data_IF_367764302591
#
_entry.id   IF_367764302591
#
_cell.length_a   1.000
_cell.length_b   1.000
_cell.length_c   1.000
_cell.angle_alpha   90.00
_cell.angle_beta   90.00
_cell.angle_gamma   90.00
#
_symmetry.space_group_name_H-M   'P 1'
#
loop_
_entity.id
_entity.type
_entity.pdbx_description
1 polymer ?
#
# COMPACT_ATOMS: atom_id res chain seq x y z
N UNK A 1 31.88 31.59 78.41
CA UNK A 1 31.44 30.31 78.25
C UNK A 1 32.21 29.26 77.38
N UNK A 2 32.90 28.50 78.14
CA UNK A 2 33.86 27.14 77.37
C UNK A 2 32.28 26.29 77.68
N UNK A 3 32.35 25.21 76.20
CA UNK A 3 31.58 24.38 75.94
C UNK A 3 32.59 22.99 77.21
N UNK A 4 31.49 21.91 77.47
CA UNK A 4 31.70 21.01 78.27
C UNK A 4 32.40 19.95 77.73
N UNK A 5 33.23 18.95 78.02
CA UNK A 5 33.83 17.92 76.93
C UNK A 5 32.99 16.93 76.88
N UNK A 6 31.95 16.63 77.95
CA UNK A 6 30.38 16.07 77.13
C UNK A 6 29.72 16.58 75.77
N UNK A 7 29.49 17.89 75.81
CA UNK A 7 28.70 18.43 74.85
C UNK A 7 29.62 18.38 73.89
N UNK A 8 31.02 18.88 73.62
CA UNK A 8 31.74 18.14 72.65
C UNK A 8 31.73 16.95 72.10
N UNK A 9 31.79 15.93 73.05
CA UNK A 9 31.75 14.50 72.71
C UNK A 9 30.45 13.97 72.23
N UNK A 10 29.04 14.81 72.33
CA UNK A 10 27.68 14.66 71.86
C UNK A 10 27.76 15.00 70.44
N UNK A 11 28.40 16.29 70.22
CA UNK A 11 28.13 17.27 68.81
C UNK A 11 29.56 15.88 68.25
N UNK A 12 30.36 15.04 68.37
CA UNK A 12 31.23 14.62 67.54
C UNK A 12 30.76 13.14 67.16
N UNK A 13 29.56 12.75 68.03
CA UNK A 13 28.99 11.45 67.82
C UNK A 13 28.11 11.54 66.76
N UNK A 14 27.45 12.92 67.31
CA UNK A 14 26.26 13.38 66.14
C UNK A 14 26.49 14.11 64.47
N UNK A 15 27.94 14.36 64.61
CA UNK A 15 28.32 14.12 63.41
C UNK A 15 28.95 13.04 62.79
N UNK A 16 29.22 12.24 63.60
CA UNK A 16 29.90 10.88 62.99
C UNK A 16 28.67 10.23 62.28
N UNK A 17 27.58 10.24 63.18
CA UNK A 17 26.34 9.42 62.86
C UNK A 17 26.07 10.23 61.44
N UNK A 18 25.93 11.29 61.12
CA UNK A 18 25.21 12.15 60.16
C UNK A 18 26.06 11.77 58.76
N UNK A 19 27.51 11.76 59.33
CA UNK A 19 28.20 11.69 58.15
C UNK A 19 28.20 9.85 57.44
N UNK A 20 28.02 9.17 58.67
CA UNK A 20 27.70 7.83 57.95
C UNK A 20 26.28 7.61 57.03
N UNK A 21 25.23 8.68 57.80
CA UNK A 21 23.85 8.92 57.04
C UNK A 21 24.02 8.93 55.79
N UNK A 22 25.11 10.20 55.21
CA UNK A 22 25.75 10.91 54.26
C UNK A 22 26.21 9.70 53.78
N UNK A 23 27.27 8.90 53.60
CA UNK A 23 27.73 7.98 52.92
C UNK A 23 27.05 6.67 52.46
N UNK A 24 26.30 6.09 53.24
CA UNK A 24 24.92 5.66 53.03
C UNK A 24 24.29 5.71 52.26
N UNK A 25 23.48 7.17 52.12
CA UNK A 25 22.84 7.65 50.80
C UNK A 25 23.29 7.85 49.71
N UNK A 26 24.87 8.33 49.73
CA UNK A 26 25.58 8.56 48.64
C UNK A 26 26.13 7.17 47.81
N UNK A 27 26.14 5.98 48.31
CA UNK A 27 26.08 4.86 47.87
C UNK A 27 25.15 4.28 47.25
N UNK A 28 24.06 4.45 47.87
CA UNK A 28 22.50 4.06 47.35
C UNK A 28 22.36 5.28 46.30
N UNK A 29 22.46 6.37 46.34
CA UNK A 29 22.44 7.62 45.03
C UNK A 29 23.34 6.69 43.42
N UNK A 30 24.78 6.57 44.29
CA UNK A 30 25.51 5.75 43.01
C UNK A 30 25.39 4.77 42.42
N UNK A 31 24.27 3.51 42.90
CA UNK A 31 23.33 2.62 42.65
C UNK A 31 22.52 2.61 41.86
N UNK A 32 21.36 3.90 41.85
CA UNK A 32 20.68 4.13 41.50
C UNK A 32 20.74 5.01 39.72
N UNK A 33 21.80 5.38 40.14
CA UNK A 33 22.34 6.23 38.78
C UNK A 33 22.98 5.36 37.69
N UNK A 34 23.54 4.59 38.65
CA UNK A 34 24.01 3.15 37.47
C UNK A 34 23.06 2.42 36.97
N UNK A 35 22.03 1.99 37.83
CA UNK A 35 20.92 1.53 37.20
C UNK A 35 20.25 2.24 35.98
N UNK A 36 20.37 3.46 36.37
CA UNK A 36 19.57 4.59 35.40
C UNK A 36 20.36 4.28 34.14
N UNK A 37 21.73 4.97 34.26
CA UNK A 37 22.75 4.72 32.98
C UNK A 37 22.17 3.88 32.31
N UNK A 38 22.29 2.61 33.02
CA UNK A 38 22.00 0.89 31.76
C UNK A 38 20.89 1.04 31.23
N UNK A 39 19.83 1.49 31.88
CA UNK A 39 18.18 1.39 31.55
C UNK A 39 18.06 2.86 30.09
N UNK A 40 18.76 3.81 30.45
CA UNK A 40 19.38 4.73 29.54
C UNK A 40 19.96 4.70 27.75
N UNK A 41 20.78 3.63 28.18
CA UNK A 41 21.86 2.49 27.20
C UNK A 41 21.32 2.32 26.27
N UNK A 42 20.31 0.78 27.06
CA UNK A 42 19.51 0.51 26.36
C UNK A 42 18.17 0.92 25.98
N UNK A 43 17.94 1.85 26.40
CA UNK A 43 17.20 2.57 25.32
C UNK A 43 17.11 3.22 24.00
N UNK A 44 18.50 3.64 24.42
CA UNK A 44 19.34 4.41 22.93
C UNK A 44 19.46 3.32 21.96
N UNK A 45 20.04 1.88 22.47
CA UNK A 45 20.08 1.50 21.04
C UNK A 45 19.18 0.68 20.55
N UNK A 46 18.01 0.63 21.42
CA UNK A 46 16.56 0.30 21.13
C UNK A 46 15.61 0.94 20.03
N UNK A 47 15.66 2.53 20.65
CA UNK A 47 15.59 3.49 19.67
C UNK A 47 16.31 3.62 17.64
N UNK A 48 17.30 3.22 18.27
CA UNK A 48 18.26 3.31 16.92
C UNK A 48 17.78 2.17 15.99
N UNK A 49 17.55 0.98 17.14
CA UNK A 49 16.86 -0.19 16.11
C UNK A 49 15.80 0.27 15.38
N UNK A 50 14.71 0.70 16.35
CA UNK A 50 13.52 0.78 15.43
C UNK A 50 13.18 2.03 14.54
N UNK A 51 14.37 3.08 14.81
CA UNK A 51 14.68 3.99 13.34
C UNK A 51 14.82 2.95 12.23
N UNK A 52 15.89 2.43 12.41
CA UNK A 52 16.65 1.22 11.29
C UNK A 52 15.11 0.56 10.80
N UNK A 53 14.28 -0.12 11.60
CA UNK A 53 13.28 -0.91 11.23
C UNK A 53 12.32 0.03 10.19
N UNK A 54 11.79 1.47 10.99
CA UNK A 54 10.97 2.63 10.40
C UNK A 54 11.58 2.88 8.87
N UNK A 55 13.01 3.17 8.65
CA UNK A 55 13.26 3.63 7.74
C UNK A 55 13.31 2.08 6.34
N UNK A 56 13.60 1.03 6.91
CA UNK A 56 13.81 0.00 6.08
C UNK A 56 12.42 -0.44 5.85
N UNK A 57 11.14 -0.65 6.57
CA UNK A 57 9.41 -0.54 6.18
C UNK A 57 9.48 0.50 5.31
N UNK A 58 9.38 1.70 5.91
CA UNK A 58 9.37 2.50 4.14
C UNK A 58 10.15 2.81 2.92
N UNK A 59 10.81 2.32 3.03
CA UNK A 59 11.67 1.59 1.84
C UNK A 59 11.02 0.69 0.78
N UNK A 60 10.59 -0.82 1.85
CA UNK A 60 10.32 -1.65 1.15
C UNK A 60 8.54 -0.88 0.79
N UNK A 61 7.49 -0.54 1.50
CA UNK A 61 6.37 0.26 0.90
C UNK A 61 6.63 0.51 -0.07
N UNK A 62 7.83 1.92 -0.31
CA UNK A 62 7.92 2.37 -1.59
C UNK A 62 8.25 2.14 -2.93
N UNK A 63 9.09 0.63 -2.65
CA UNK A 63 9.68 -0.22 -4.02
C UNK A 63 8.13 -0.65 -3.86
N UNK A 64 7.47 -1.68 -3.21
CA UNK A 64 6.11 -2.23 -3.26
C UNK A 64 5.06 -1.04 -4.55
N UNK A 65 5.22 0.13 -3.52
CA UNK A 65 4.08 1.20 -4.37
C UNK A 65 4.72 1.44 -5.64
N UNK A 66 5.75 1.65 -6.41
CA UNK A 66 6.49 2.06 -7.18
C UNK A 66 6.40 0.82 -8.43
N UNK A 67 5.90 -0.34 -7.62
CA UNK A 67 6.12 -1.35 -8.70
C UNK A 67 5.15 -1.99 -9.01
N UNK A 68 3.67 -1.58 -7.84
CA UNK A 68 2.29 -1.49 -8.48
C UNK A 68 1.79 -0.86 -8.99
N UNK A 69 2.21 0.51 -9.50
CA UNK A 69 2.17 1.82 -10.35
C UNK A 69 2.48 0.99 -11.56
N UNK A 70 3.85 0.73 -12.00
CA UNK A 70 4.19 -0.03 -13.38
C UNK A 70 3.43 -1.19 -13.52
N UNK A 71 2.62 -2.05 -12.72
CA UNK A 71 1.76 -3.14 -13.40
C UNK A 71 0.24 -2.58 -13.57
N UNK A 72 0.27 -1.21 -12.79
CA UNK A 72 -1.26 -0.52 -13.32
C UNK A 72 -1.16 -0.19 -14.87
N UNK A 73 -0.21 -0.05 -14.98
CA UNK A 73 0.27 1.09 -16.28
C UNK A 73 0.42 -0.27 -17.39
N UNK A 74 0.68 -1.34 -17.11
CA UNK A 74 1.00 -2.27 -18.42
C UNK A 74 -0.62 -3.04 -18.24
N UNK A 75 -1.27 -3.02 -17.26
CA UNK A 75 -2.50 -3.52 -17.39
C UNK A 75 -3.53 -2.61 -17.96
N UNK A 76 -3.11 -0.93 -17.67
CA UNK A 76 -4.26 0.06 -18.53
C UNK A 76 -4.35 -0.27 -20.01
N UNK A 77 -2.81 -0.42 -20.06
CA UNK A 77 -2.10 -0.06 -21.64
C UNK A 77 -2.77 -1.21 -22.26
N UNK A 78 -2.82 -2.44 -22.01
CA UNK A 78 -3.35 -3.64 -22.10
C UNK A 78 -4.75 -3.89 -22.93
N UNK A 79 -5.56 -3.40 -21.56
CA UNK A 79 -7.03 -2.80 -21.42
C UNK A 79 -6.85 -2.12 -23.37
N UNK A 80 -6.68 -1.17 -23.49
CA UNK A 80 -6.65 -0.11 -24.26
C UNK A 80 -6.25 -0.91 -25.80
N UNK A 81 -5.34 -1.32 -25.98
CA UNK A 81 -5.09 -2.32 -26.88
C UNK A 81 -6.06 -3.21 -27.28
N UNK A 82 -6.76 -3.88 -26.48
CA UNK A 82 -7.59 -4.65 -26.44
C UNK A 82 -9.18 -4.39 -26.64
N UNK A 83 -9.56 -3.31 -26.47
CA UNK A 83 -10.59 -2.11 -27.02
C UNK A 83 -10.68 -1.88 -28.14
N UNK A 84 -9.37 -1.26 -29.03
CA UNK A 84 -8.87 -1.01 -30.31
C UNK A 84 -9.05 -2.32 -30.89
N UNK A 85 -8.77 -3.57 -30.36
CA UNK A 85 -8.85 -4.83 -31.12
C UNK A 85 -10.15 -5.01 -30.93
N UNK A 86 -10.93 -5.08 -30.52
CA UNK A 86 -12.77 -5.23 -30.47
C UNK A 86 -13.39 -3.94 -31.25
N UNK A 87 -12.89 -2.87 -31.39
CA UNK A 87 -13.92 -1.85 -32.09
C UNK A 87 -13.51 -2.43 -33.60
N UNK A 88 -11.99 -2.79 -34.24
CA UNK A 88 -11.66 -3.32 -35.47
C UNK A 88 -12.25 -4.46 -36.01
N UNK A 89 -12.74 -5.54 -34.45
CA UNK A 89 -13.32 -6.76 -34.75
C UNK A 89 -15.36 -6.19 -35.29
N UNK A 90 -15.55 -5.58 -34.27
CA UNK A 90 -17.03 -5.25 -34.67
C UNK A 90 -17.38 -4.52 -36.18
N UNK A 91 -16.24 -3.66 -36.50
CA UNK A 91 -16.20 -3.01 -37.91
C UNK A 91 -16.21 -4.03 -38.91
N UNK A 92 -15.64 -4.84 -38.67
CA UNK A 92 -15.51 -5.98 -39.77
C UNK A 92 -16.70 -6.71 -39.93
N UNK A 93 -17.12 -7.52 -38.41
CA UNK A 93 -18.19 -8.09 -38.54
C UNK A 93 -19.55 -7.61 -39.19
N UNK A 94 -19.79 -6.17 -38.82
CA UNK A 94 -20.50 -5.04 -39.15
C UNK A 94 -20.54 -5.30 -41.02
N UNK A 95 -19.11 -4.74 -41.24
CA UNK A 95 -19.13 -5.04 -42.78
C UNK A 95 -19.79 -6.54 -43.88
N UNK A 96 -19.10 -7.67 -42.59
CA UNK A 96 -19.03 -9.07 -43.56
C UNK A 96 -20.87 -9.29 -43.41
N UNK A 97 -21.61 -8.83 -42.22
CA UNK A 97 -22.78 -8.78 -42.31
C UNK A 97 -23.96 -8.00 -43.62
N UNK A 98 -23.21 -6.55 -43.97
CA UNK A 98 -23.73 -6.02 -45.03
C UNK A 98 -23.80 -6.76 -46.11
N UNK A 99 -22.61 -6.67 -46.08
CA UNK A 99 -22.13 -8.31 -47.45
C UNK A 99 -23.09 -9.75 -47.96
N UNK A 100 -23.03 -10.13 -46.85
CA UNK A 100 -23.91 -11.59 -46.58
C UNK A 100 -25.20 -10.90 -46.87
N UNK A 101 -25.75 -10.14 -46.63
CA UNK A 101 -26.86 -9.26 -46.62
C UNK A 101 -27.15 -8.66 -48.21
N UNK A 102 -26.12 -8.39 -48.86
CA UNK A 102 -26.39 -7.83 -50.13
C UNK A 102 -26.28 -9.26 -51.26
N UNK A 103 -25.71 -10.33 -50.49
CA UNK A 103 -25.79 -11.49 -51.42
C UNK A 103 -26.80 -12.23 -51.34
N UNK A 104 -27.41 -12.25 -50.29
CA UNK A 104 -28.77 -12.82 -50.02
C UNK A 104 -29.65 -12.20 -50.89
N UNK A 105 -29.58 -10.98 -50.77
CA UNK A 105 -30.61 -9.87 -51.72
C UNK A 105 -30.30 -10.58 -53.21
N UNK A 106 -29.35 -10.44 -53.76
CA UNK A 106 -28.98 -10.82 -55.01
C UNK A 106 -29.35 -11.87 -55.66
N UNK A 107 -29.00 -13.14 -54.46
CA UNK A 107 -29.52 -14.36 -54.84
C UNK A 107 -30.82 -14.48 -54.84
N UNK A 108 -31.91 -13.67 -54.09
CA UNK A 108 -33.53 -13.89 -53.96
C UNK A 108 -33.52 -13.23 -55.33
N UNK A 109 -33.01 -12.06 -56.00
CA UNK A 109 -33.80 -11.67 -56.99
C UNK A 109 -33.16 -12.88 -58.36
N UNK A 110 -31.84 -13.07 -58.41
CA UNK A 110 -31.51 -14.05 -59.52
C UNK A 110 -33.05 -15.60 -59.64
N UNK A 111 -33.25 -15.68 -58.17
CA UNK A 111 -33.86 -16.81 -58.00
C UNK A 111 -35.64 -16.79 -58.32
N UNK A 112 -35.83 -15.66 -57.79
CA UNK A 112 -37.38 -15.23 -58.56
C UNK A 112 -37.42 -14.49 -60.23
N UNK A 113 -36.38 -14.11 -61.04
CA UNK A 113 -36.11 -14.39 -62.08
C UNK A 113 -36.54 -15.37 -62.75
N UNK A 114 -35.37 -16.86 -62.47
CA UNK A 114 -35.62 -17.52 -62.42
C UNK A 114 -36.69 -18.56 -62.52
N UNK A 115 -37.90 -18.32 -61.15
CA UNK A 115 -38.88 -18.88 -60.79
C UNK A 115 -40.21 -18.46 -62.00
N UNK A 116 -40.00 -17.08 -61.91
CA UNK A 116 -40.90 -15.89 -62.61
C UNK A 116 -42.03 -15.69 -61.72
N UNK A 117 -41.98 -16.03 -60.52
CA UNK A 117 -42.73 -15.51 -59.17
C UNK A 117 -41.81 -14.76 -58.10
N UNK A 118 -42.43 -13.79 -57.52
CA UNK A 118 -41.79 -12.82 -56.59
C UNK A 118 -41.63 -13.76 -55.36
N UNK A 119 -40.61 -13.83 -54.28
CA UNK A 119 -41.56 -14.78 -53.09
C UNK A 119 -41.81 -13.42 -51.95
N UNK A 120 -42.55 -13.88 -51.16
CA UNK A 120 -43.85 -13.31 -50.51
C UNK A 120 -43.52 -12.67 -49.34
N UNK A 121 -42.33 -13.55 -48.61
CA UNK A 121 -41.63 -13.41 -47.56
C UNK A 121 -40.70 -12.48 -47.70
N UNK A 122 -39.89 -11.46 -46.67
CA UNK A 122 -39.18 -10.88 -46.86
C UNK A 122 -38.13 -11.31 -45.24
N UNK A 123 -37.44 -12.17 -45.08
CA UNK A 123 -37.02 -12.64 -43.60
C UNK A 123 -35.96 -11.71 -43.38
N UNK A 124 -35.71 -10.45 -43.97
CA UNK A 124 -34.44 -9.51 -43.78
C UNK A 124 -34.98 -8.46 -43.37
N UNK A 125 -36.46 -8.15 -43.41
CA UNK A 125 -37.54 -7.20 -42.86
C UNK A 125 -37.32 -6.91 -41.19
N UNK A 126 -37.11 -7.92 -40.71
CA UNK A 126 -37.37 -7.69 -39.06
C UNK A 126 -35.85 -7.08 -38.24
N UNK A 127 -35.00 -6.60 -39.34
CA UNK A 127 -33.64 -6.72 -38.35
C UNK A 127 -33.40 -5.12 -38.72
N UNK A 128 -34.43 -3.92 -38.40
CA UNK A 128 -34.11 -2.48 -37.78
C UNK A 128 -33.41 -2.49 -36.47
N UNK A 129 -31.83 -2.26 -37.23
CA UNK A 129 -31.01 -2.01 -35.95
C UNK A 129 -31.90 -0.45 -35.23
N UNK A 130 -31.53 -1.00 -33.50
CA UNK A 130 -32.11 0.02 -32.76
C UNK A 130 -30.54 0.66 -32.82
N UNK A 131 -30.28 1.90 -33.36
CA UNK A 131 -29.02 2.81 -32.71
C UNK A 131 -28.43 2.65 -31.60
#
# INVERSE_FOLDING_TARGET
MSMTFEQIQEVLSSITQANLGLHQRQSSIEREMSDTREIVDRSSDNLTRIEALVESNARAIQATANKLDEKFDQIAQAIIRDQDRLERLERRDRRVDKEILGLRIETRRMLERWLGEPFTDDPDLDDDDPE
#
